data_IF_648676407137
#
_entry.id   IF_648676407137
#
_cell.length_a   1.000
_cell.length_b   1.000
_cell.length_c   1.000
_cell.angle_alpha   90.00
_cell.angle_beta   90.00
_cell.angle_gamma   90.00
#
_symmetry.space_group_name_H-M   'P 1'
#
loop_
_entity.id
_entity.type
_entity.pdbx_description
1 polymer ?
#
# COMPACT_ATOMS: atom_id res chain seq x y z
N UNK A 1 -3.90 -15.41 19.41
CA UNK A 1 -4.45 -13.97 18.15
C UNK A 1 -3.71 -12.81 18.15
N UNK A 2 -2.59 -12.62 17.30
CA UNK A 2 -1.52 -11.89 17.11
C UNK A 2 -1.78 -11.30 16.26
N UNK A 3 -1.62 -9.44 16.99
CA UNK A 3 -1.28 -8.42 16.53
C UNK A 3 -0.24 -9.07 14.62
N UNK A 4 -0.94 -9.03 13.45
CA UNK A 4 -0.12 -9.64 12.58
C UNK A 4 0.54 -8.26 11.87
N UNK A 5 1.71 -8.30 12.49
CA UNK A 5 2.61 -7.25 11.96
C UNK A 5 3.21 -7.12 10.49
N UNK A 6 3.83 -5.78 10.17
CA UNK A 6 4.19 -5.34 8.64
C UNK A 6 4.61 -6.58 8.04
N UNK A 7 5.68 -7.58 8.74
CA UNK A 7 6.47 -8.41 8.22
C UNK A 7 5.63 -9.96 7.70
N UNK A 8 4.72 -9.97 8.73
CA UNK A 8 3.55 -10.87 8.39
C UNK A 8 2.91 -10.57 7.12
N UNK A 9 2.37 -9.06 6.85
CA UNK A 9 1.48 -8.48 5.96
C UNK A 9 2.25 -8.63 4.42
N UNK A 10 3.29 -8.26 4.76
CA UNK A 10 4.32 -8.46 3.52
C UNK A 10 4.92 -10.13 3.33
N UNK A 11 4.85 -10.77 4.10
CA UNK A 11 4.95 -12.27 3.76
C UNK A 11 4.21 -12.82 2.81
N UNK A 12 2.88 -12.41 2.84
CA UNK A 12 1.33 -12.87 1.77
C UNK A 12 1.72 -12.71 0.42
N UNK A 13 1.04 -13.92 -0.11
CA UNK A 13 0.94 -13.06 -1.76
C UNK A 13 0.47 -11.80 -1.69
N UNK A 14 1.26 -10.57 -2.79
CA UNK A 14 0.78 -10.03 -3.07
C UNK A 14 -0.52 -9.54 -3.90
N UNK A 15 -1.70 -8.70 -3.91
CA UNK A 15 -2.41 -7.98 -4.22
C UNK A 15 -2.42 -8.21 -5.90
N UNK A 16 -1.67 -7.08 -6.00
CA UNK A 16 -1.29 -6.36 -6.86
C UNK A 16 -0.08 -5.66 -7.05
N UNK A 17 0.81 -5.65 -8.19
CA UNK A 17 2.28 -5.44 -8.64
C UNK A 17 2.18 -5.28 -9.92
N UNK A 18 3.23 -4.04 -9.69
CA UNK A 18 3.27 -3.56 -11.11
C UNK A 18 4.54 -1.98 -10.89
N UNK A 19 4.46 -1.53 -12.06
CA UNK A 19 5.45 -0.18 -12.46
C UNK A 19 4.37 1.25 -12.36
N UNK A 20 4.99 2.15 -12.48
CA UNK A 20 4.19 3.47 -12.68
C UNK A 20 5.27 4.12 -13.15
N UNK A 21 4.81 5.14 -14.11
CA UNK A 21 5.75 6.60 -15.02
C UNK A 21 6.09 7.17 -14.13
N UNK A 22 5.29 7.02 -13.07
CA UNK A 22 4.83 8.51 -11.68
C UNK A 22 6.53 8.59 -11.30
N UNK A 23 6.80 9.86 -9.96
CA UNK A 23 7.91 9.17 -9.37
C UNK A 23 7.16 9.11 -7.89
N UNK A 24 7.68 8.28 -6.93
CA UNK A 24 7.31 7.34 -6.14
C UNK A 24 6.58 8.90 -5.14
N UNK A 25 7.00 10.35 -5.09
CA UNK A 25 5.74 11.00 -4.54
C UNK A 25 4.59 11.34 -5.03
N UNK A 26 4.81 11.79 -6.28
CA UNK A 26 3.77 11.98 -7.18
C UNK A 26 2.55 10.65 -7.19
N UNK A 27 3.15 9.07 -7.35
CA UNK A 27 2.35 8.09 -7.22
C UNK A 27 1.84 7.95 -5.54
N UNK A 28 2.72 8.25 -4.61
CA UNK A 28 2.48 7.83 -3.02
C UNK A 28 0.83 8.35 -2.87
N UNK A 29 1.59 10.27 -3.22
CA UNK A 29 0.60 11.27 -2.69
C UNK A 29 -1.31 10.97 -3.69
N UNK A 30 -0.99 10.65 -4.64
CA UNK A 30 -2.41 10.28 -5.36
C UNK A 30 -2.88 9.24 -4.53
N UNK A 31 -2.61 7.81 -4.05
CA UNK A 31 -2.79 6.93 -3.59
C UNK A 31 -3.38 7.17 -1.59
N UNK A 32 -2.47 7.86 -1.31
CA UNK A 32 -2.74 7.75 0.05
C UNK A 32 -4.11 8.84 -0.11
N UNK A 33 -4.21 9.77 -1.06
CA UNK A 33 -5.45 11.04 -1.02
C UNK A 33 -6.56 10.43 -1.20
N UNK A 34 -6.71 9.14 -2.09
CA UNK A 34 -7.61 8.39 -2.42
C UNK A 34 -8.05 7.42 -1.04
N UNK A 35 -7.17 6.60 -0.81
CA UNK A 35 -7.41 5.60 0.81
C UNK A 35 -7.54 6.74 1.62
N UNK A 36 -7.34 7.98 2.10
CA UNK A 36 -7.73 8.64 2.99
C UNK A 36 -9.26 8.91 3.01
N UNK A 37 -9.92 9.10 1.79
CA UNK A 37 -11.68 8.81 1.45
C UNK A 37 -12.18 7.51 1.67
N UNK A 38 -11.66 6.54 2.31
CA UNK A 38 -12.11 5.44 2.73
C UNK A 38 -12.56 5.16 4.00
N UNK A 39 -11.94 6.24 5.39
CA UNK A 39 -12.50 5.96 6.72
C UNK A 39 -11.61 5.63 7.08
N UNK A 40 -10.67 5.23 6.77
CA UNK A 40 -9.62 4.52 7.77
C UNK A 40 -8.77 5.56 7.93
N UNK A 41 -7.72 5.46 8.95
CA UNK A 41 -6.14 5.95 9.18
C UNK A 41 -5.49 5.62 8.10
N UNK A 42 -4.73 6.22 7.33
CA UNK A 42 -3.29 5.78 7.00
C UNK A 42 -2.40 6.14 6.94
N UNK A 43 -1.19 5.44 6.94
CA UNK A 43 0.03 6.19 7.52
C UNK A 43 1.16 6.03 6.87
N UNK A 44 2.07 7.03 5.96
CA UNK A 44 3.04 6.88 5.11
C UNK A 44 4.19 6.89 5.58
N UNK A 45 5.08 5.82 5.43
CA UNK A 45 6.41 5.93 6.24
C UNK A 45 7.80 5.52 5.38
N UNK A 46 8.81 6.42 5.09
CA UNK A 46 9.83 6.38 4.29
C UNK A 46 10.55 4.50 4.24
N UNK A 47 10.79 4.11 3.15
CA UNK A 47 11.09 2.79 3.16
C UNK A 47 12.89 2.54 2.42
N UNK A 48 13.53 1.84 2.37
CA UNK A 48 14.72 1.62 1.62
C UNK A 48 14.15 2.36 0.30
N UNK A 49 14.79 3.28 -0.57
CA UNK A 49 14.40 3.56 -1.69
C UNK A 49 13.27 4.37 -2.24
N UNK A 50 12.62 3.89 -1.00
CA UNK A 50 11.03 4.20 -1.31
C UNK A 50 10.00 4.70 -0.39
N UNK A 51 8.40 4.78 -0.56
CA UNK A 51 7.65 4.50 0.28
C UNK A 51 6.53 3.39 0.87
N UNK A 52 6.05 3.39 1.81
CA UNK A 52 5.00 2.71 2.18
C UNK A 52 4.09 2.96 2.86
N UNK A 53 2.94 2.89 2.42
CA UNK A 53 1.42 3.77 2.53
C UNK A 53 0.78 2.29 3.22
N UNK A 54 0.31 2.43 4.32
CA UNK A 54 -0.05 2.04 5.65
C UNK A 54 -0.90 1.87 5.93
N UNK A 55 -2.43 1.13 6.15
CA UNK A 55 -3.20 1.01 6.66
C UNK A 55 -3.71 0.21 8.37
N UNK A 56 -3.36 1.16 9.08
CA UNK A 56 -3.47 0.42 10.45
C UNK A 56 -4.76 -0.15 10.68
N UNK A 57 -5.00 -1.65 11.58
CA UNK A 57 -6.25 -1.64 12.28
C UNK A 57 -6.24 -0.93 13.71
N UNK A 58 -7.73 -0.77 14.29
CA UNK A 58 -7.89 -0.35 15.57
C UNK A 58 -7.39 -1.48 16.59
N UNK A 59 -7.33 -2.97 16.25
CA UNK A 59 -6.98 -3.80 17.12
C UNK A 59 -5.38 -4.23 17.16
N UNK A 60 -4.46 -3.34 16.47
CA UNK A 60 -3.41 -3.40 16.13
C UNK A 60 -2.61 -4.72 14.91
N UNK A 61 -1.71 -3.75 14.50
CA UNK A 61 -1.35 -4.68 12.67
C UNK A 61 -2.10 -3.94 11.77
N UNK A 62 -1.91 -4.30 10.29
CA UNK A 62 -2.09 -3.69 9.34
C UNK A 62 -3.34 -4.45 8.89
N UNK A 63 -3.83 -3.93 7.69
CA UNK A 63 -5.46 -4.53 6.39
C UNK A 63 -3.84 -4.37 5.04
N UNK A 64 -4.08 -3.55 4.85
CA UNK A 64 -3.40 -2.92 3.40
C UNK A 64 -1.50 -2.16 4.10
N UNK A 65 -0.62 -2.49 2.94
CA UNK A 65 0.12 -1.92 3.04
C UNK A 65 0.83 -1.72 1.78
N UNK A 66 1.11 -0.99 0.83
CA UNK A 66 1.76 -0.41 -0.55
C UNK A 66 3.20 -0.13 -0.50
N UNK A 67 3.97 -0.97 -0.66
CA UNK A 67 5.40 -0.39 -1.11
C UNK A 67 5.67 -0.04 -2.63
N UNK A 68 6.00 1.48 -2.52
CA UNK A 68 6.30 1.85 -3.43
C UNK A 68 8.09 2.27 -3.23
N UNK A 69 8.72 1.64 -4.43
CA UNK A 69 9.89 2.05 -4.49
C UNK A 69 10.81 2.63 -5.63
N UNK A 70 11.51 3.62 -6.01
CA UNK A 70 12.11 4.51 -6.70
C UNK A 70 12.52 3.20 -7.83
N UNK A 71 12.79 3.32 -9.47
CA UNK A 71 13.51 3.34 -10.56
C UNK A 71 13.97 4.13 -11.03
N UNK A 72 14.78 3.96 -12.28
CA UNK A 72 14.96 4.56 -13.10
C UNK A 72 13.92 5.54 -13.78
N UNK A 73 12.88 5.39 -14.12
CA UNK A 73 11.58 5.85 -15.25
C UNK A 73 10.24 5.88 -14.38
N UNK A 74 10.55 6.11 -12.95
CA UNK A 74 9.42 6.30 -12.10
C UNK A 74 9.59 5.66 -10.79
N UNK A 75 8.60 4.58 -10.37
CA UNK A 75 7.91 3.16 -9.81
C UNK A 75 7.91 2.28 -9.53
N UNK A 76 8.40 0.97 -9.14
CA UNK A 76 7.72 -0.17 -8.68
C UNK A 76 6.64 -0.15 -7.53
N UNK A 77 5.61 -0.77 -7.43
CA UNK A 77 4.84 -0.53 -6.58
C UNK A 77 4.85 -2.76 -6.22
N UNK A 78 4.40 -2.58 -4.91
CA UNK A 78 3.74 -3.96 -4.77
C UNK A 78 2.77 -3.16 -3.30
N UNK A 79 1.23 -4.25 -3.71
CA UNK A 79 0.28 -3.84 -2.64
C UNK A 79 -0.25 -5.74 -2.21
N UNK A 80 0.05 -5.70 -0.73
CA UNK A 80 0.28 -6.72 0.30
C UNK A 80 -1.22 -6.37 0.86
N UNK A 81 -1.49 -7.59 1.45
CA UNK A 81 -3.44 -7.23 2.10
C UNK A 81 -3.06 -8.35 3.13
N UNK A 82 -3.53 -8.57 4.45
CA UNK A 82 -3.77 -9.45 5.03
C UNK A 82 -4.24 -10.54 4.78
N UNK A 83 -5.89 -10.33 4.19
CA UNK A 83 -7.06 -11.48 3.92
C UNK A 83 -7.46 -11.10 2.56
N UNK A 84 -7.10 -11.64 1.45
CA UNK A 84 -7.09 -11.11 0.45
C UNK A 84 -8.88 -11.14 -0.30
N UNK A 85 -9.31 -11.86 0.98
CA UNK A 85 -10.79 -12.10 0.17
C UNK A 85 -12.22 -11.17 0.97
N UNK A 86 -11.22 -10.72 2.33
CA UNK A 86 -12.17 -9.62 2.88
C UNK A 86 -11.66 -8.09 2.60
N UNK A 87 -11.15 -7.80 1.68
CA UNK A 87 -11.06 -6.23 1.64
C UNK A 87 -11.25 -5.84 0.21
N UNK A 88 -11.72 -4.48 0.72
CA UNK A 88 -12.58 -3.62 -0.42
C UNK A 88 -11.50 -3.86 -1.81
N UNK A 89 -12.18 -4.17 -2.95
CA UNK A 89 -11.19 -4.01 -3.96
C UNK A 89 -11.21 -2.38 -4.20
N UNK A 90 -11.80 -1.44 -3.95
CA UNK A 90 -11.52 -0.22 -3.49
C UNK A 90 -9.79 0.19 -3.54
N UNK A 91 -9.29 -0.29 -2.69
CA UNK A 91 -7.74 -0.35 -2.70
C UNK A 91 -7.08 -0.64 -3.43
N UNK A 92 -7.12 -1.81 -4.20
CA UNK A 92 -6.59 -2.03 -5.33
C UNK A 92 -6.83 -0.68 -6.95
N UNK A 93 -8.02 -0.95 -6.96
CA UNK A 93 -8.78 -0.14 -7.93
C UNK A 93 -8.00 1.13 -8.14
N UNK A 94 -7.82 2.17 -6.28
CA UNK A 94 -7.42 3.89 -6.19
C UNK A 94 -5.55 3.47 -6.87
N UNK A 95 -5.31 2.50 -6.40
CA UNK A 95 -3.65 2.08 -7.10
C UNK A 95 -3.74 1.91 -8.67
N UNK A 96 -4.43 1.23 -9.34
CA UNK A 96 -4.59 1.57 -10.49
C UNK A 96 -4.67 2.82 -11.37
N UNK A 97 -5.99 3.76 -10.78
CA UNK A 97 -5.88 4.55 -11.14
C UNK A 97 -5.07 5.33 -10.68
N UNK A 98 -4.24 5.49 -9.75
CA UNK A 98 -2.81 6.27 -9.83
C UNK A 98 -1.61 5.99 -10.36
N UNK A 99 -1.99 4.93 -11.59
CA UNK A 99 -0.69 4.33 -12.64
C UNK A 99 0.04 5.72 -13.14
#
# INVERSE_FOLDING_TARGET
MGCKSLDYVRSTQPVLQGKTSKSVDEFTVCVSSKWSGSGGHITSLPISGGTSIQVPQPMGGYDMVLDVTRTENGGNYVLYERMAALTSSFYSDSVKQCQ
#
